data_IF_117867892082
#
_entry.id   IF_117867892082
#
_cell.length_a   1.000
_cell.length_b   1.000
_cell.length_c   1.000
_cell.angle_alpha   90.00
_cell.angle_beta   90.00
_cell.angle_gamma   90.00
#
_symmetry.space_group_name_H-M   'P 1'
#
loop_
_entity.id
_entity.type
_entity.pdbx_description
1 polymer ?
#
# COMPACT_ATOMS: atom_id res chain seq x y z
N UNK A 1 20.40 -9.30 -5.55
CA UNK A 1 20.68 -10.38 -4.55
C UNK A 1 21.16 -11.37 -5.58
N UNK A 2 21.76 -12.67 -5.67
CA UNK A 2 21.88 -13.54 -6.88
C UNK A 2 20.77 -14.51 -6.50
N UNK A 3 20.63 -14.86 -5.54
CA UNK A 3 18.90 -15.91 -5.17
C UNK A 3 17.95 -15.50 -4.34
N UNK A 4 16.76 -15.66 -4.41
CA UNK A 4 15.29 -15.39 -3.77
C UNK A 4 14.61 -16.50 -3.97
N UNK A 5 14.28 -17.18 -2.75
CA UNK A 5 13.45 -18.14 -2.32
C UNK A 5 12.42 -17.59 -2.04
N UNK A 6 10.79 -18.37 -2.15
CA UNK A 6 9.81 -18.06 -1.92
C UNK A 6 9.31 -19.44 -1.75
N UNK A 7 8.84 -19.35 -0.80
CA UNK A 7 8.08 -20.96 0.00
C UNK A 7 6.64 -20.41 -0.46
N UNK A 8 5.95 -22.08 -0.46
CA UNK A 8 4.39 -22.23 -0.84
C UNK A 8 3.63 -21.08 0.15
N UNK A 9 2.34 -20.59 -0.25
CA UNK A 9 1.66 -20.36 0.76
C UNK A 9 1.11 -20.83 1.83
N UNK A 10 0.99 -19.97 3.13
CA UNK A 10 1.30 -20.62 4.68
C UNK A 10 1.75 -21.49 4.92
N UNK A 11 3.22 -21.10 4.75
CA UNK A 11 4.46 -21.65 5.02
C UNK A 11 4.87 -20.74 6.10
N UNK A 12 5.85 -20.43 7.16
CA UNK A 12 6.38 -19.82 7.86
C UNK A 12 7.99 -20.13 7.98
N UNK A 13 8.81 -18.97 7.91
CA UNK A 13 10.21 -19.42 8.39
C UNK A 13 10.73 -19.09 9.63
N UNK A 14 9.84 -19.22 10.31
CA UNK A 14 10.11 -18.89 11.67
C UNK A 14 8.81 -20.15 12.35
N UNK A 15 9.61 -20.39 14.05
CA UNK A 15 8.84 -21.49 14.76
C UNK A 15 8.62 -21.63 16.04
N UNK A 16 9.56 -20.48 16.40
CA UNK A 16 9.87 -20.43 18.01
C UNK A 16 8.65 -19.07 18.65
N UNK A 17 8.53 -18.46 17.66
CA UNK A 17 7.53 -16.96 18.17
C UNK A 17 6.29 -17.00 17.18
N UNK A 18 5.03 -17.05 17.84
CA UNK A 18 3.96 -16.83 16.84
C UNK A 18 3.61 -16.89 15.94
N UNK A 19 3.83 -15.73 14.99
CA UNK A 19 3.50 -15.24 13.50
C UNK A 19 4.74 -14.35 13.23
N UNK A 20 4.64 -14.69 11.33
CA UNK A 20 5.37 -13.62 10.74
C UNK A 20 4.51 -13.20 9.48
N UNK A 21 5.72 -12.08 9.06
CA UNK A 21 5.12 -11.80 7.18
C UNK A 21 6.45 -11.65 6.50
N UNK A 22 6.18 -11.65 5.28
CA UNK A 22 7.18 -10.84 4.30
C UNK A 22 7.04 -12.09 3.12
N UNK A 23 6.18 -12.76 2.82
CA UNK A 23 5.87 -13.56 1.70
C UNK A 23 5.19 -12.43 1.08
N UNK A 24 5.78 -12.89 -0.48
CA UNK A 24 4.47 -12.03 -1.29
C UNK A 24 3.07 -12.26 -1.55
N UNK A 25 2.76 -13.40 -0.99
CA UNK A 25 0.85 -13.46 -1.08
C UNK A 25 0.07 -12.82 -0.09
N UNK A 26 -1.30 -12.52 -0.36
CA UNK A 26 -2.28 -11.29 -0.22
C UNK A 26 -2.32 -11.51 1.54
N UNK A 27 -2.07 -12.62 2.51
CA UNK A 27 -2.08 -12.33 3.43
C UNK A 27 -1.12 -11.29 4.04
N UNK A 28 -0.02 -11.18 3.42
CA UNK A 28 1.10 -10.48 3.75
C UNK A 28 1.02 -8.78 3.36
N UNK A 29 0.71 -8.61 2.16
CA UNK A 29 0.54 -7.66 1.09
C UNK A 29 -0.61 -6.94 1.01
N UNK A 30 -1.50 -7.80 1.27
CA UNK A 30 -3.27 -6.97 1.05
C UNK A 30 -3.34 -5.87 2.66
N UNK A 31 -3.45 -4.89 2.40
CA UNK A 31 -3.47 -3.85 3.58
C UNK A 31 -4.59 -2.84 3.72
N UNK A 32 -5.25 -2.81 4.55
CA UNK A 32 -5.99 -1.04 4.79
C UNK A 32 -5.54 0.01 4.60
N UNK A 33 -6.08 0.75 3.74
CA UNK A 33 -5.51 2.18 2.81
C UNK A 33 -6.78 3.15 3.53
N UNK A 34 -7.08 4.14 4.12
CA UNK A 34 -7.59 5.31 4.79
C UNK A 34 -6.93 6.16 4.56
N UNK A 35 -7.74 7.27 3.97
CA UNK A 35 -7.32 8.82 3.45
C UNK A 35 -8.95 9.36 4.71
N UNK A 36 -8.28 10.25 5.61
CA UNK A 36 -9.51 11.12 6.66
C UNK A 36 -9.10 12.11 6.87
N UNK A 37 -9.76 13.45 6.91
CA UNK A 37 -9.85 14.84 7.67
C UNK A 37 -10.02 15.37 6.57
N UNK A 38 -10.38 17.15 6.62
CA UNK A 38 -10.11 18.24 6.00
C UNK A 38 -10.10 18.02 4.39
N UNK A 39 -11.67 18.12 3.73
CA UNK A 39 -11.68 17.34 2.51
C UNK A 39 -10.63 16.31 1.44
N UNK A 40 -11.40 15.36 2.55
CA UNK A 40 -11.51 13.91 2.22
C UNK A 40 -13.02 13.68 1.76
N UNK A 41 -13.51 13.46 0.39
CA UNK A 41 -15.05 12.99 0.26
C UNK A 41 -14.97 11.82 1.21
N UNK A 42 -15.50 11.54 1.50
CA UNK A 42 -16.45 10.33 1.97
C UNK A 42 -16.72 9.10 0.98
N UNK A 43 -16.17 7.87 1.09
CA UNK A 43 -16.53 6.45 -0.05
C UNK A 43 -15.95 5.78 0.50
N UNK A 44 -15.97 4.64 -0.68
CA UNK A 44 -14.85 3.26 -0.46
C UNK A 44 -14.41 3.34 -2.05
N UNK A 45 -13.33 2.51 -2.15
CA UNK A 45 -12.56 2.70 -3.70
C UNK A 45 -12.48 0.70 -3.39
N UNK A 46 -12.44 -0.35 -3.89
CA UNK A 46 -12.48 -1.57 -4.23
C UNK A 46 -11.89 -2.03 -5.24
N UNK A 47 -11.04 -0.92 -6.14
CA UNK A 47 -10.02 -1.29 -7.26
C UNK A 47 -8.99 -1.40 -6.73
N UNK A 48 -8.19 -1.92 -7.35
CA UNK A 48 -6.55 -2.61 -7.05
C UNK A 48 -5.94 -1.13 -6.51
N UNK A 49 -5.44 -0.98 -5.63
CA UNK A 49 -4.34 -0.02 -5.76
C UNK A 49 -2.69 -0.57 -4.96
N UNK A 50 -2.02 0.47 -5.42
CA UNK A 50 -0.72 -0.07 -4.62
C UNK A 50 0.01 0.95 -3.79
N UNK A 51 1.03 0.16 -2.50
CA UNK A 51 1.51 1.59 -1.23
C UNK A 51 2.14 2.36 -2.05
N UNK A 52 2.85 2.33 -2.95
CA UNK A 52 3.50 3.23 -3.92
C UNK A 52 2.02 4.70 -4.03
N UNK A 53 1.24 4.75 -4.42
CA UNK A 53 -0.02 5.35 -4.65
C UNK A 53 -0.22 6.52 -3.17
N UNK A 54 0.37 5.99 -2.05
CA UNK A 54 0.13 6.85 -1.02
C UNK A 54 0.41 8.07 -0.99
N UNK A 55 1.84 8.19 -1.28
CA UNK A 55 2.75 9.10 -0.92
C UNK A 55 2.34 10.31 -2.96
N UNK A 56 1.86 9.70 -3.59
CA UNK A 56 1.45 10.11 -4.97
C UNK A 56 -0.20 11.21 -4.34
N UNK A 57 -1.14 10.11 -3.67
CA UNK A 57 -1.73 10.87 -2.89
C UNK A 57 -1.92 11.85 -1.69
N UNK A 58 -0.93 11.89 -1.55
CA UNK A 58 -0.31 13.17 0.15
C UNK A 58 -0.46 14.16 -0.94
N UNK A 59 0.80 14.32 -1.77
CA UNK A 59 1.67 15.40 -2.52
C UNK A 59 0.27 15.76 -3.13
N UNK A 60 -0.66 15.05 -3.96
CA UNK A 60 -1.99 15.76 -4.81
C UNK A 60 -2.91 16.52 -3.84
N UNK A 61 -3.10 15.77 -2.48
CA UNK A 61 -3.69 16.40 -1.66
C UNK A 61 -3.05 17.85 -1.14
N UNK A 62 -2.00 17.80 -1.06
CA UNK A 62 -1.27 18.91 -0.33
C UNK A 62 -0.68 20.34 -1.27
N UNK A 63 -1.30 19.62 -2.77
CA UNK A 63 -0.70 20.35 -4.22
C UNK A 63 0.95 20.87 -3.63
N UNK A 64 1.60 19.94 -3.51
CA UNK A 64 3.14 19.78 -3.99
C UNK A 64 3.59 18.85 -4.80
N UNK A 65 4.66 18.80 -5.44
CA UNK A 65 5.61 18.22 -5.90
C UNK A 65 5.69 16.95 -5.46
N UNK A 66 5.61 16.03 -5.86
CA UNK A 66 5.91 14.07 -5.45
C UNK A 66 7.43 13.99 -5.01
N UNK A 67 7.86 13.18 -4.44
CA UNK A 67 8.80 12.39 -4.19
C UNK A 67 9.61 12.08 -5.87
N UNK A 68 10.83 12.56 -5.78
CA UNK A 68 11.94 12.26 -7.07
C UNK A 68 11.85 10.24 -7.26
N UNK A 69 11.42 9.42 -6.41
CA UNK A 69 11.45 8.15 -6.45
C UNK A 69 9.78 7.60 -6.68
N UNK A 70 9.25 8.61 -6.85
CA UNK A 70 7.47 8.09 -6.58
C UNK A 70 7.16 7.54 -7.71
N UNK A 71 6.69 6.04 -7.66
CA UNK A 71 6.24 5.54 -8.71
C UNK A 71 4.39 4.89 -8.99
N UNK A 72 4.14 5.85 -7.69
CA UNK A 72 2.50 5.34 -8.09
C UNK A 72 1.76 6.20 -8.56
N UNK A 73 0.27 6.57 -8.33
CA UNK A 73 -0.70 7.63 -8.91
C UNK A 73 -1.43 8.11 -7.66
N UNK A 74 -2.04 9.05 -8.00
CA UNK A 74 -3.05 10.02 -7.00
C UNK A 74 -4.04 9.28 -6.82
N UNK A 75 -4.82 8.35 -5.86
CA UNK A 75 -6.05 7.69 -5.83
C UNK A 75 -6.97 8.96 -5.89
N UNK A 76 -7.78 9.17 -7.34
CA UNK A 76 -8.70 10.49 -6.99
C UNK A 76 -9.77 10.40 -6.63
N UNK A 77 -10.05 9.24 -6.00
CA UNK A 77 -11.41 8.91 -4.92
C UNK A 77 -11.06 9.80 -3.55
N UNK A 78 -9.80 10.00 -3.06
CA UNK A 78 -9.16 10.67 -2.30
C UNK A 78 -9.18 11.94 -2.61
N UNK A 79 -9.62 12.60 -3.69
CA UNK A 79 -9.38 14.41 -4.17
C UNK A 79 -10.75 14.72 -4.25
N UNK A 80 -10.73 15.98 -3.40
CA UNK A 80 -11.79 16.84 -3.94
C UNK A 80 -11.73 17.64 -4.62
N UNK A 81 -12.54 16.89 -5.66
CA UNK A 81 -13.43 18.44 -7.07
C UNK A 81 -13.40 19.73 -6.26
#
# INVERSE_FOLDING_TARGET
GDLYIQLQPAWMSDYIQGTTHGSAYNYDTHIPMIFFGNHIPAGKDYSQRYISDIAATISAILKIQEPNGCIGKPVEGALKK
#
